data_IF_017372468816
#
_entry.id   IF_017372468816
#
_cell.length_a   1.000
_cell.length_b   1.000
_cell.length_c   1.000
_cell.angle_alpha   90.00
_cell.angle_beta   90.00
_cell.angle_gamma   90.00
#
_symmetry.space_group_name_H-M   'P 1'
#
loop_
_entity.id
_entity.type
_entity.pdbx_description
1 polymer ?
#
# COMPACT_ATOMS: atom_id res chain seq x y z
N UNK A 1 -11.66 25.64 1.11
CA UNK A 1 -10.97 24.52 0.37
C UNK A 1 -11.41 24.38 -0.98
N UNK A 2 -10.18 24.19 -2.05
CA UNK A 2 -11.52 23.85 -3.32
C UNK A 2 -11.28 22.30 -3.59
N UNK A 3 -12.44 22.32 -4.68
CA UNK A 3 -13.27 21.11 -4.41
C UNK A 3 -12.30 20.30 -5.65
N UNK A 4 -12.29 19.09 -5.63
CA UNK A 4 -11.62 17.98 -6.61
C UNK A 4 -12.43 18.01 -7.79
N UNK A 5 -11.88 17.86 -8.76
CA UNK A 5 -12.66 16.61 -10.06
C UNK A 5 -13.63 15.63 -9.23
N UNK A 6 -13.03 14.83 -8.63
CA UNK A 6 -13.29 13.53 -8.07
C UNK A 6 -14.07 13.75 -7.29
N UNK A 7 -14.46 14.92 -6.10
CA UNK A 7 -15.29 15.03 -5.32
C UNK A 7 -16.84 15.71 -5.78
N UNK A 8 -16.59 16.53 -7.05
CA UNK A 8 -17.81 16.88 -8.16
C UNK A 8 -18.44 15.65 -8.42
N UNK A 9 -17.67 14.84 -9.27
CA UNK A 9 -17.70 13.73 -9.82
C UNK A 9 -19.04 12.31 -9.16
N UNK A 10 -18.31 12.68 -7.60
CA UNK A 10 -19.06 11.20 -6.49
C UNK A 10 -20.95 12.32 -5.94
N UNK A 11 -20.37 13.88 -5.86
CA UNK A 11 -21.58 14.65 -5.48
C UNK A 11 -22.42 14.72 -6.82
N UNK A 12 -21.95 14.30 -7.74
CA UNK A 12 -23.34 14.35 -9.24
C UNK A 12 -23.62 12.95 -9.29
N UNK A 13 -22.56 11.56 -8.66
CA UNK A 13 -23.40 10.53 -8.59
C UNK A 13 -24.71 10.53 -7.41
N UNK A 14 -23.99 10.98 -6.08
CA UNK A 14 -24.92 10.64 -4.94
C UNK A 14 -26.23 11.56 -4.71
N UNK A 15 -26.70 12.53 -6.23
CA UNK A 15 -27.70 13.25 -6.38
C UNK A 15 -28.82 12.13 -7.32
N UNK A 16 -28.21 10.92 -7.65
CA UNK A 16 -29.38 10.26 -8.00
C UNK A 16 -29.79 9.04 -7.73
N UNK A 17 -28.98 8.58 -6.15
CA UNK A 17 -29.16 7.84 -5.53
C UNK A 17 -29.68 7.75 -4.62
N UNK A 18 -30.63 6.84 -3.89
CA UNK A 18 -31.29 7.02 -2.72
C UNK A 18 -30.47 7.76 -1.60
N UNK A 19 -30.57 8.63 -0.83
CA UNK A 19 -29.63 8.75 0.76
C UNK A 19 -29.87 7.67 1.70
N UNK A 20 -30.62 6.54 1.69
CA UNK A 20 -30.03 5.91 2.93
C UNK A 20 -29.76 4.36 2.40
N UNK A 21 -29.31 4.39 0.95
CA UNK A 21 -28.96 3.35 0.63
C UNK A 21 -26.87 3.13 0.90
N UNK A 22 -26.83 1.83 0.74
CA UNK A 22 -25.29 1.67 1.04
C UNK A 22 -24.42 2.20 0.20
N UNK A 23 -24.53 2.25 -1.32
CA UNK A 23 -24.04 3.13 -1.99
C UNK A 23 -23.64 3.97 -1.95
N UNK A 24 -24.99 5.13 -1.41
CA UNK A 24 -24.56 6.32 -1.05
C UNK A 24 -23.74 6.37 0.07
N UNK A 25 -24.03 5.57 0.94
CA UNK A 25 -23.08 6.28 2.21
C UNK A 25 -21.52 6.02 2.18
N UNK A 26 -21.30 5.22 1.42
CA UNK A 26 -19.69 4.39 0.77
C UNK A 26 -19.45 5.98 -0.25
N UNK A 27 -20.19 6.34 -1.39
CA UNK A 27 -19.48 7.87 -1.76
C UNK A 27 -19.55 8.91 -0.96
N UNK A 28 -21.00 9.27 0.20
CA UNK A 28 -20.14 10.38 1.21
C UNK A 28 -19.06 9.78 1.75
N UNK A 29 -18.28 8.91 2.62
CA UNK A 29 -17.34 8.58 3.01
C UNK A 29 -16.43 8.81 2.39
N UNK A 30 -16.62 8.54 0.54
CA UNK A 30 -15.01 8.78 -0.59
C UNK A 30 -15.16 10.01 -0.53
N UNK A 31 -15.98 10.86 -0.83
CA UNK A 31 -15.90 12.49 -0.92
C UNK A 31 -15.39 13.01 0.82
N UNK A 32 -15.52 13.05 2.14
CA UNK A 32 -14.91 13.14 3.46
C UNK A 32 -14.17 12.42 3.50
N UNK A 33 -13.29 11.22 2.98
CA UNK A 33 -11.86 10.70 2.50
C UNK A 33 -11.01 11.38 3.64
N UNK A 34 -10.92 12.65 3.34
CA UNK A 34 -9.51 13.41 3.65
C UNK A 34 -9.94 13.68 5.16
N UNK A 35 -11.07 13.70 5.62
CA UNK A 35 -11.16 14.26 7.24
C UNK A 35 -11.26 12.65 7.53
N UNK A 36 -11.38 11.69 6.99
CA UNK A 36 -11.25 10.28 7.60
C UNK A 36 -11.25 9.12 6.67
N UNK A 37 -10.02 8.68 7.44
CA UNK A 37 -10.05 7.67 6.24
C UNK A 37 -10.70 6.18 6.99
N UNK A 38 -10.99 6.03 7.88
CA UNK A 38 -11.69 5.17 8.87
C UNK A 38 -12.76 4.75 8.31
N UNK A 39 -14.16 5.90 7.69
CA UNK A 39 -14.83 5.72 7.15
C UNK A 39 -15.15 4.97 6.08
N UNK A 40 -14.15 5.29 5.10
CA UNK A 40 -14.55 4.65 3.88
C UNK A 40 -13.64 3.45 3.98
N UNK A 41 -13.00 3.11 4.93
CA UNK A 41 -11.95 1.74 5.17
C UNK A 41 -13.62 0.54 5.71
N UNK A 42 -13.89 1.46 6.36
CA UNK A 42 -15.45 0.61 6.82
C UNK A 42 -15.83 0.36 5.86
N UNK A 43 -16.70 1.38 5.44
CA UNK A 43 -17.17 1.35 4.10
C UNK A 43 -16.73 -0.06 2.70
N UNK A 44 -15.74 0.53 2.47
CA UNK A 44 -15.01 -0.35 1.39
C UNK A 44 -14.96 -1.93 2.11
N UNK A 45 -14.54 -2.10 3.34
CA UNK A 45 -15.17 -3.20 3.73
C UNK A 45 -16.37 -4.29 3.90
N UNK A 46 -17.49 -3.74 4.32
CA UNK A 46 -18.45 -3.94 3.79
C UNK A 46 -18.69 -4.55 2.70
N UNK A 47 -18.55 -3.11 1.39
CA UNK A 47 -18.84 -3.41 -0.24
C UNK A 47 -18.01 -4.46 -0.47
N UNK A 48 -17.01 -4.97 -0.20
CA UNK A 48 -16.03 -6.15 -0.39
C UNK A 48 -16.71 -7.57 0.22
N UNK A 49 -16.84 -7.43 1.47
CA UNK A 49 -17.34 -8.70 1.89
C UNK A 49 -18.94 -8.89 1.55
N UNK A 50 -19.53 -8.55 1.35
CA UNK A 50 -20.84 -8.43 0.72
C UNK A 50 -21.43 -8.54 -0.29
N UNK A 51 -20.19 -8.27 -1.52
CA UNK A 51 -20.54 -8.15 -3.10
C UNK A 51 -20.96 -6.86 -3.77
N UNK A 52 -21.30 -5.84 -2.70
CA UNK A 52 -22.18 -4.96 -3.39
C UNK A 52 -21.99 -4.45 -4.23
N UNK A 53 -20.33 -4.83 -5.14
CA UNK A 53 -20.13 -4.05 -6.46
C UNK A 53 -20.41 -4.54 -7.13
N UNK A 54 -21.25 -5.82 -7.40
CA UNK A 54 -21.48 -6.55 -8.37
C UNK A 54 -22.79 -6.33 -8.55
N UNK A 55 -23.99 -5.57 -7.72
CA UNK A 55 -25.37 -5.81 -7.21
C UNK A 55 -25.49 -4.69 -8.27
N UNK A 56 -24.16 -3.38 -7.86
CA UNK A 56 -24.01 -2.30 -8.69
C UNK A 56 -23.55 -1.97 -9.88
N UNK A 57 -23.32 -3.06 -10.19
CA UNK A 57 -23.13 -3.50 -11.74
C UNK A 57 -21.45 -3.38 -11.98
N UNK A 58 -20.52 -3.46 -11.47
CA UNK A 58 -19.21 -3.56 -11.24
C UNK A 58 -18.78 -4.95 -11.99
N UNK A 59 -17.84 -5.26 -12.84
CA UNK A 59 -17.31 -6.35 -12.74
C UNK A 59 -16.28 -7.00 -11.76
N UNK A 60 -15.89 -6.14 -10.98
CA UNK A 60 -15.08 -6.35 -9.89
C UNK A 60 -14.46 -5.06 -8.50
N UNK A 61 -14.48 -5.71 -7.50
CA UNK A 61 -14.18 -4.32 -6.29
C UNK A 61 -13.64 -3.26 -6.93
N UNK A 62 -12.07 -3.59 -7.52
CA UNK A 62 -11.03 -2.98 -8.17
C UNK A 62 -11.78 -1.81 -8.93
N UNK A 63 -12.33 -2.34 -9.85
CA UNK A 63 -13.58 -1.57 -10.87
C UNK A 63 -14.56 -0.50 -10.51
N UNK A 64 -15.02 -1.05 -9.19
CA UNK A 64 -16.18 -0.10 -8.28
C UNK A 64 -15.27 1.25 -8.09
N UNK A 65 -14.05 0.60 -7.15
CA UNK A 65 -13.09 1.73 -6.42
C UNK A 65 -12.71 2.69 -7.84
N UNK A 66 -11.87 2.05 -8.81
CA UNK A 66 -11.54 3.35 -9.85
C UNK A 66 -12.56 4.22 -10.42
N UNK A 67 -13.78 3.37 -10.68
CA UNK A 67 -14.42 4.21 -11.78
C UNK A 67 -15.47 4.92 -10.81
N UNK A 68 -16.28 4.78 -10.09
CA UNK A 68 -17.02 5.00 -8.80
C UNK A 68 -16.74 6.07 -7.79
N UNK A 69 -15.71 5.84 -6.68
CA UNK A 69 -15.13 5.81 -5.77
C UNK A 69 -13.74 7.16 -6.05
N UNK A 70 -13.32 7.19 -6.90
CA UNK A 70 -12.50 7.56 -8.09
C UNK A 70 -10.90 7.49 -6.90
N UNK A 71 -10.51 6.46 -6.32
CA UNK A 71 -9.55 5.79 -5.68
C UNK A 71 -8.71 4.94 -6.26
N UNK A 72 -7.04 5.00 -6.34
CA UNK A 72 -6.21 3.82 -6.61
C UNK A 72 -6.63 2.86 -5.90
N UNK A 73 -6.70 1.46 -6.79
CA UNK A 73 -7.03 0.04 -6.65
C UNK A 73 -6.01 0.01 -5.21
N UNK A 74 -4.59 0.09 -5.87
CA UNK A 74 -3.88 -0.11 -4.28
C UNK A 74 -4.03 0.65 -3.38
N UNK A 75 -4.54 1.80 -3.21
CA UNK A 75 -5.11 2.66 -1.87
C UNK A 75 -6.17 2.28 -1.66
N UNK A 76 -7.50 1.45 -2.11
CA UNK A 76 -9.10 1.00 -1.34
C UNK A 76 -8.20 -0.35 -0.96
N UNK A 77 -7.82 -0.74 -1.42
CA UNK A 77 -6.96 -2.59 -0.80
C UNK A 77 -6.13 -2.31 0.31
N UNK A 78 -5.83 -0.89 0.66
CA UNK A 78 -4.71 -0.64 2.00
C UNK A 78 -5.70 -0.30 2.84
N UNK A 79 -6.24 0.35 2.64
CA UNK A 79 -7.84 1.16 3.25
C UNK A 79 -8.50 0.03 4.36
N UNK A 80 -9.00 -0.83 3.19
CA UNK A 80 -10.22 -1.84 3.50
C UNK A 80 -9.38 -3.20 4.68
N UNK A 81 -8.03 -3.55 4.28
CA UNK A 81 -7.24 -4.30 4.98
C UNK A 81 -6.76 -3.48 6.51
N UNK A 82 -6.23 -2.22 6.21
CA UNK A 82 -6.08 -1.69 7.58
C UNK A 82 -7.04 -1.88 8.25
N UNK A 83 -8.36 -0.81 7.95
CA UNK A 83 -9.76 -1.40 9.29
C UNK A 83 -10.05 -2.83 9.25
N UNK A 84 -9.97 -3.58 8.60
CA UNK A 84 -10.29 -5.19 9.36
C UNK A 84 -9.30 -5.57 10.11
N UNK A 85 -7.68 -5.19 9.81
CA UNK A 85 -6.41 -5.15 11.09
C UNK A 85 -6.77 -4.78 12.35
N UNK A 86 -7.17 -3.25 12.17
CA UNK A 86 -7.57 -2.42 13.28
C UNK A 86 -8.68 -3.25 14.01
N UNK A 87 -9.88 -3.20 13.33
CA UNK A 87 -11.18 -3.61 13.71
C UNK A 87 -10.96 -5.16 14.79
N UNK A 88 -10.21 -6.36 14.68
CA UNK A 88 -9.55 -7.50 15.20
C UNK A 88 -8.58 -7.30 16.26
N UNK A 89 -7.77 -6.11 16.08
CA UNK A 89 -6.73 -6.30 17.26
C UNK A 89 -6.88 -5.04 18.01
N UNK A 90 -7.93 -4.08 17.57
CA UNK A 90 -7.86 -3.00 18.72
C UNK A 90 -9.42 -2.79 18.11
N UNK A 91 -10.16 -3.25 19.04
CA UNK A 91 -11.59 -3.11 18.71
C UNK A 91 -11.88 -1.42 18.79
N UNK A 92 -11.52 -1.41 20.68
CA UNK A 92 -11.88 -0.22 21.23
C UNK A 92 -11.07 0.86 20.12
N UNK A 93 -10.62 1.01 18.97
CA UNK A 93 -10.30 1.84 18.36
C UNK A 93 -10.92 2.30 17.13
N UNK A 94 -11.99 1.41 16.97
CA UNK A 94 -13.23 1.37 15.99
C UNK A 94 -14.28 1.37 15.99
N UNK A 95 -14.64 1.37 17.75
CA UNK A 95 -16.02 1.38 18.60
C UNK A 95 -16.58 2.90 18.32
N UNK A 96 -17.88 2.88 18.41
CA UNK A 96 -18.91 4.11 17.74
C UNK A 96 -18.34 4.99 18.85
N UNK A 97 -18.43 4.91 20.23
CA UNK A 97 -18.32 5.83 21.44
C UNK A 97 -16.29 5.61 21.63
N UNK A 98 -15.58 5.55 20.49
CA UNK A 98 -14.43 5.61 20.70
C UNK A 98 -13.86 7.23 21.86
N UNK A 99 -12.94 7.41 21.93
CA UNK A 99 -12.70 8.33 22.74
C UNK A 99 -12.00 9.31 21.37
N UNK A 100 -11.90 11.02 21.78
CA UNK A 100 -11.55 11.63 20.37
C UNK A 100 -10.46 11.97 20.10
N UNK A 101 -9.44 10.50 20.59
CA UNK A 101 -8.02 10.38 19.65
C UNK A 101 -8.20 10.24 18.13
N UNK A 102 -7.52 10.60 17.52
CA UNK A 102 -6.75 10.57 16.49
C UNK A 102 -6.78 8.97 15.79
N UNK A 103 -7.25 8.36 14.87
CA UNK A 103 -6.42 7.15 14.50
C UNK A 103 -5.14 7.49 14.03
N UNK A 104 -4.27 6.18 13.82
CA UNK A 104 -2.89 5.92 13.37
C UNK A 104 -3.40 6.09 12.19
N UNK A 105 -2.15 6.27 11.38
CA UNK A 105 -2.20 6.53 9.67
C UNK A 105 -2.45 5.08 9.10
N UNK A 106 -3.49 4.87 8.59
CA UNK A 106 -3.72 3.73 7.75
C UNK A 106 -2.35 3.01 7.22
N UNK A 107 -1.98 3.71 6.64
CA UNK A 107 -0.41 2.77 6.23
C UNK A 107 0.62 2.38 7.36
N UNK A 108 0.43 3.24 8.25
CA UNK A 108 1.27 2.47 9.06
C UNK A 108 0.46 1.38 10.11
N UNK A 109 -0.95 1.37 10.59
CA UNK A 109 -1.81 0.00 10.27
C UNK A 109 -1.36 -1.04 9.51
N UNK A 110 -1.65 -0.47 8.15
CA UNK A 110 -1.08 -1.73 7.02
C UNK A 110 0.31 -2.40 7.26
N UNK A 111 1.06 -1.15 7.31
CA UNK A 111 2.37 -1.87 7.54
C UNK A 111 2.16 -2.96 9.04
N UNK A 112 1.94 -2.46 10.30
CA UNK A 112 1.49 -3.46 11.43
C UNK A 112 0.98 -4.65 11.00
N UNK A 113 0.48 -4.71 9.91
CA UNK A 113 -0.46 -5.69 9.93
C UNK A 113 0.26 -6.81 8.83
N UNK A 114 1.32 -6.14 7.56
CA UNK A 114 2.00 -6.85 6.93
C UNK A 114 3.17 -7.40 7.89
N UNK A 115 3.72 -6.62 8.75
CA UNK A 115 4.92 -7.47 9.73
C UNK A 115 4.18 -8.53 11.29
N UNK A 116 3.08 -8.54 11.41
CA UNK A 116 2.19 -9.27 11.80
C UNK A 116 1.58 -10.78 11.25
N UNK A 117 1.91 -11.22 9.40
CA UNK A 117 1.10 -12.07 8.66
C UNK A 117 2.63 -12.37 8.55
N UNK A 118 4.12 -12.04 8.41
CA UNK A 118 5.57 -12.30 8.07
C UNK A 118 5.45 -12.86 9.41
N UNK A 119 5.87 -14.41 9.19
CA UNK A 119 6.63 -15.52 9.97
C UNK A 119 7.99 -14.87 10.74
N UNK A 120 8.87 -14.33 9.71
CA UNK A 120 10.01 -13.67 10.25
C UNK A 120 10.54 -13.00 10.93
N UNK A 121 9.24 -11.95 10.94
CA UNK A 121 9.41 -10.68 12.03
C UNK A 121 9.53 -11.06 13.22
N UNK A 122 10.53 -11.02 14.17
CA UNK A 122 10.99 -11.23 15.26
C UNK A 122 9.95 -10.53 16.65
N UNK A 123 9.25 -11.29 17.24
CA UNK A 123 8.27 -10.78 17.77
C UNK A 123 8.02 -9.51 19.02
N UNK A 124 9.74 -9.37 19.27
CA UNK A 124 10.23 -7.81 20.21
C UNK A 124 9.82 -7.04 18.90
N UNK A 125 10.25 -6.95 17.61
CA UNK A 125 9.99 -5.98 16.57
C UNK A 125 8.30 -5.65 16.46
N UNK A 126 7.61 -6.71 16.00
CA UNK A 126 6.38 -6.63 16.01
C UNK A 126 5.68 -6.02 17.06
N UNK A 127 6.25 -6.44 18.42
CA UNK A 127 5.47 -5.71 19.76
C UNK A 127 6.02 -4.01 19.83
N UNK A 128 7.26 -3.97 19.42
CA UNK A 128 7.59 -2.62 19.41
C UNK A 128 6.64 -1.54 18.40
N UNK A 129 6.41 -2.48 16.82
CA UNK A 129 6.21 -1.62 16.10
C UNK A 129 4.51 -1.82 16.38
N UNK A 130 3.32 -2.62 17.18
CA UNK A 130 1.99 -2.20 17.76
C UNK A 130 1.78 -1.28 18.36
N UNK A 131 2.59 -1.17 19.48
CA UNK A 131 3.12 0.10 20.67
C UNK A 131 2.98 1.52 19.61
N UNK A 132 3.97 1.69 18.88
CA UNK A 132 4.24 2.73 18.35
C UNK A 132 2.87 3.08 16.73
N UNK A 133 2.27 1.98 16.34
CA UNK A 133 1.10 2.29 15.86
C UNK A 133 0.01 2.63 16.40
N UNK A 134 -0.45 1.83 17.33
CA UNK A 134 -1.86 1.52 17.84
C UNK A 134 -2.23 2.25 19.36
N UNK A 135 -0.85 2.27 19.95
CA UNK A 135 -0.68 3.46 21.24
C UNK A 135 -0.15 4.89 21.26
N UNK A 136 0.90 4.52 20.03
CA UNK A 136 1.42 6.27 20.28
C UNK A 136 1.22 6.90 18.91
N UNK A 137 0.50 6.16 18.05
CA UNK A 137 -0.21 7.39 16.65
C UNK A 137 1.30 7.46 15.89
N UNK A 138 2.11 6.57 16.06
CA UNK A 138 3.48 7.23 14.93
C UNK A 138 2.72 7.47 13.64
N UNK A 139 3.84 8.74 13.49
CA UNK A 139 3.91 8.73 11.46
C UNK A 139 4.15 7.08 10.70
N UNK A 140 3.97 7.39 10.00
CA UNK A 140 4.66 5.53 9.01
C UNK A 140 6.09 6.25 8.64
N UNK A 141 6.69 7.29 8.69
CA UNK A 141 8.29 7.50 7.85
C UNK A 141 8.99 7.31 9.44
N UNK A 142 8.65 7.61 10.82
CA UNK A 142 8.58 7.38 12.01
C UNK A 142 8.83 5.52 12.36
N UNK A 143 7.71 5.00 12.15
CA UNK A 143 7.55 3.47 12.37
C UNK A 143 8.25 2.75 11.47
N UNK A 144 8.21 2.98 10.30
CA UNK A 144 9.34 2.45 8.90
C UNK A 144 10.99 2.70 9.18
N UNK A 145 11.50 3.88 10.44
CA UNK A 145 13.01 3.89 10.87
C UNK A 145 12.88 2.84 11.73
N UNK A 146 11.99 2.80 12.82
CA UNK A 146 12.35 2.05 14.21
C UNK A 146 11.98 0.35 14.03
N UNK A 147 11.05 -0.15 13.24
CA UNK A 147 10.94 -1.29 12.13
C UNK A 147 11.87 -1.90 11.45
N UNK A 148 12.79 -1.17 10.44
CA UNK A 148 14.26 -1.15 9.88
C UNK A 148 15.22 -1.24 11.36
N UNK A 149 15.38 -0.86 12.49
CA UNK A 149 16.42 -0.49 13.41
C UNK A 149 15.57 -2.09 14.25
N UNK A 150 14.70 -2.57 14.39
CA UNK A 150 14.64 -3.53 15.27
C UNK A 150 14.43 -4.99 14.58
N UNK A 151 14.29 -4.58 12.88
CA UNK A 151 14.42 -6.05 12.32
C UNK A 151 15.90 -6.44 11.76
N UNK A 152 16.93 -7.25 12.00
CA UNK A 152 18.18 -7.57 11.42
C UNK A 152 17.79 -7.74 10.24
N UNK A 153 18.96 -6.90 9.05
CA UNK A 153 18.22 -7.78 7.74
C UNK A 153 18.44 -8.67 7.46
N UNK A 154 17.39 -9.17 6.31
CA UNK A 154 17.29 -10.46 5.98
C UNK A 154 18.85 -10.87 4.73
N UNK A 155 19.85 -11.52 5.29
CA UNK A 155 21.15 -11.75 4.28
C UNK A 155 20.62 -12.19 3.09
N UNK A 156 19.65 -13.26 2.45
CA UNK A 156 18.90 -13.80 1.68
C UNK A 156 18.46 -12.20 1.04
N UNK A 157 17.74 -11.60 1.89
CA UNK A 157 17.03 -10.51 0.20
C UNK A 157 18.22 -9.17 0.81
N UNK A 158 19.15 -9.05 1.47
CA UNK A 158 19.80 -8.68 1.19
C UNK A 158 20.86 -8.58 -0.13
N UNK A 159 21.23 -9.96 -0.54
CA UNK A 159 22.00 -10.53 -1.48
C UNK A 159 20.90 -10.08 -2.73
N UNK A 160 20.24 -10.58 -3.07
CA UNK A 160 18.91 -10.42 -4.00
C UNK A 160 18.99 -9.24 -4.57
N UNK A 161 18.70 -8.22 -3.25
CA UNK A 161 18.91 -7.18 -3.47
C UNK A 161 19.88 -6.21 -4.27
N UNK A 162 21.60 -6.59 -4.18
CA UNK A 162 22.26 -6.26 -4.36
C UNK A 162 22.52 -6.99 -5.78
N UNK A 163 22.17 -7.79 -5.98
CA UNK A 163 22.32 -8.51 -7.25
C UNK A 163 21.26 -7.95 -8.09
N UNK A 164 20.40 -7.29 -8.18
CA UNK A 164 19.06 -6.66 -9.03
C UNK A 164 19.61 -4.76 -9.32
N UNK A 165 20.57 -4.67 -7.83
CA UNK A 165 21.30 -3.28 -7.80
C UNK A 165 22.11 -3.47 -8.94
N UNK A 166 23.17 -4.40 -9.04
CA UNK A 166 24.17 -4.66 -9.89
C UNK A 166 23.96 -4.96 -11.29
N UNK A 167 22.88 -5.67 -11.81
CA UNK A 167 22.08 -5.96 -13.19
C UNK A 167 21.40 -4.63 -13.78
N UNK A 168 21.14 -3.57 -12.92
CA UNK A 168 20.92 -2.77 -13.50
C UNK A 168 21.75 -1.37 -13.32
N UNK A 169 22.64 -1.13 -12.77
CA UNK A 169 24.09 -0.76 -13.62
C UNK A 169 24.84 -1.15 -14.31
N UNK A 170 24.47 -2.71 -14.86
CA UNK A 170 24.98 -3.08 -16.13
C UNK A 170 24.54 -3.04 -17.69
N UNK A 171 23.16 -3.60 -17.24
CA UNK A 171 22.43 -2.78 -18.06
C UNK A 171 22.28 -1.20 -18.59
N UNK A 172 22.50 -0.34 -17.51
CA UNK A 172 22.43 1.03 -17.64
C UNK A 172 23.92 1.11 -18.64
N UNK A 173 24.77 0.69 -18.25
CA UNK A 173 26.09 1.24 -18.97
C UNK A 173 26.21 0.36 -20.10
N UNK A 174 25.76 -0.83 -20.38
CA UNK A 174 25.63 -0.94 -21.85
C UNK A 174 24.80 0.17 -22.57
N UNK A 175 23.79 0.60 -22.29
CA UNK A 175 23.08 1.88 -22.43
C UNK A 175 23.79 2.69 -23.07
N UNK A 176 24.59 3.80 -22.00
CA UNK A 176 25.65 4.18 -21.90
C UNK A 176 26.80 4.47 -23.14
N UNK A 177 27.48 2.96 -23.39
CA UNK A 177 28.20 2.33 -24.11
C UNK A 177 27.95 2.16 -25.72
N UNK A 178 26.88 2.07 -25.65
CA UNK A 178 26.08 1.72 -27.05
C UNK A 178 25.49 3.08 -27.84
N UNK A 179 25.92 4.22 -26.99
CA UNK A 179 26.07 5.72 -27.42
C UNK A 179 26.87 6.57 -28.24
N UNK A 180 28.26 5.51 -27.69
CA UNK A 180 29.81 6.23 -27.85
C UNK A 180 30.08 5.52 -28.91
N UNK A 181 30.23 6.61 -30.26
CA UNK A 181 31.01 6.34 -31.70
C UNK A 181 32.80 5.99 -30.94
N UNK A 182 32.75 5.09 -31.80
CA UNK A 182 34.75 4.73 -31.64
C UNK A 182 35.34 4.16 -30.28
N UNK A 183 34.36 3.65 -29.53
CA UNK A 183 34.82 2.52 -28.51
C UNK A 183 36.10 1.27 -29.13
N UNK A 184 37.37 1.45 -28.24
CA UNK A 184 38.17 0.62 -28.97
C UNK A 184 37.95 -1.19 -28.04
N UNK A 185 37.95 -1.88 -29.03
CA UNK A 185 37.19 -3.15 -28.93
C UNK A 185 37.48 -3.94 -27.43
N UNK A 186 38.98 -3.82 -27.01
CA UNK A 186 39.94 -3.99 -25.68
C UNK A 186 39.14 -3.64 -24.45
N UNK A 187 38.43 -2.19 -24.96
CA UNK A 187 37.86 -1.33 -23.79
C UNK A 187 36.83 -1.86 -22.97
N UNK A 188 35.66 -2.48 -23.41
CA UNK A 188 34.30 -3.18 -23.27
C UNK A 188 34.68 -4.50 -22.53
N UNK A 189 34.73 -4.83 -21.19
CA UNK A 189 34.41 -5.60 -20.33
C UNK A 189 33.49 -6.00 -21.21
N UNK A 190 33.25 -7.72 -20.71
CA UNK A 190 31.77 -8.60 -21.42
C UNK A 190 30.38 -8.07 -20.54
N UNK A 191 29.96 -7.18 -20.55
CA UNK A 191 28.88 -6.79 -20.30
C UNK A 191 27.65 -7.57 -20.31
N UNK A 192 27.40 -7.86 -21.56
CA UNK A 192 26.83 -9.31 -21.61
C UNK A 192 26.66 -10.68 -21.12
N UNK A 193 27.64 -11.11 -20.88
CA UNK A 193 27.88 -12.19 -20.16
C UNK A 193 27.60 -12.02 -18.60
N UNK A 194 28.14 -10.91 -18.07
CA UNK A 194 27.86 -10.26 -17.18
C UNK A 194 26.38 -9.88 -16.09
N UNK A 195 26.02 -9.78 -17.26
CA UNK A 195 24.44 -9.56 -16.80
C UNK A 195 23.59 -10.61 -17.07
N UNK A 196 23.80 -11.92 -18.29
CA UNK A 196 23.18 -12.93 -17.67
C UNK A 196 23.40 -13.84 -16.66
N UNK A 197 24.80 -13.98 -16.37
CA UNK A 197 24.87 -14.39 -14.63
C UNK A 197 24.37 -13.90 -13.78
N UNK A 198 23.88 -12.79 -13.52
CA UNK A 198 23.34 -11.88 -12.37
C UNK A 198 21.64 -12.37 -12.76
N UNK A 199 21.54 -12.26 -14.09
CA UNK A 199 19.97 -12.70 -14.31
C UNK A 199 19.41 -13.79 -13.87
N UNK A 200 20.87 -15.21 -14.01
CA UNK A 200 20.50 -15.83 -13.86
C UNK A 200 20.45 -16.27 -12.11
N UNK A 201 21.19 -15.43 -11.29
CA UNK A 201 20.67 -15.49 -9.50
C UNK A 201 19.83 -14.75 -9.32
N UNK A 202 19.31 -14.69 -10.48
CA UNK A 202 17.96 -13.92 -9.58
C UNK A 202 16.72 -14.54 -10.22
N UNK A 203 17.05 -15.24 -10.81
CA UNK A 203 15.79 -16.77 -11.51
C UNK A 203 15.51 -17.98 -10.40
N UNK A 204 16.37 -18.21 -10.27
CA UNK A 204 16.88 -19.46 -8.54
C UNK A 204 15.72 -19.25 -7.58
N UNK A 205 15.34 -18.11 -7.15
CA UNK A 205 14.77 -17.63 -6.23
C UNK A 205 13.16 -17.56 -6.17
#
# INVERSE_FOLDING_TARGET
>A
MTRTRAEDYIEAIMRQIDPDSPRYRVLLSARDFKSSWASLGEQLQKVLHQGLYSDWGYASFEDYCRQEIRIRTQTAMKLTRAWGFLAREAPELTAKDRPTQALPDFRAVDLLRQASEEEDTAPEAREALRRAVLEEGRSLATVRRQFREAVPPNPEEQKTGAIRAALACVRRLQGLLADIEELPPDTIPDLTGLADALELLTSED
#
